data_IF_852660300215
#
_entry.id   IF_852660300215
#
_cell.length_a   1.000
_cell.length_b   1.000
_cell.length_c   1.000
_cell.angle_alpha   90.00
_cell.angle_beta   90.00
_cell.angle_gamma   90.00
#
_symmetry.space_group_name_H-M   'P 1'
#
loop_
_entity.id
_entity.type
_entity.pdbx_description
1 polymer ?
2 non-polymer ?
3 non-polymer ?
4 non-polymer ?
5 water ?
#
# COMPACT_ATOMS: atom_id res chain seq x y z
N UNK A 1 -29.36 -17.21 6.85
CA UNK A 1 -29.71 -16.86 5.43
C UNK A 1 -28.49 -17.15 4.56
N UNK A 2 -28.63 -18.08 3.61
CA UNK A 2 -27.52 -18.57 2.80
C UNK A 2 -27.71 -18.13 1.36
N UNK A 3 -26.72 -17.42 0.83
CA UNK A 3 -26.75 -16.81 -0.49
C UNK A 3 -25.82 -17.61 -1.40
N UNK A 4 -26.34 -18.04 -2.55
CA UNK A 4 -25.57 -18.86 -3.48
C UNK A 4 -25.45 -18.15 -4.82
N UNK A 5 -24.22 -17.86 -5.21
CA UNK A 5 -23.91 -17.07 -6.40
C UNK A 5 -22.90 -17.84 -7.25
N UNK A 6 -22.98 -17.64 -8.56
CA UNK A 6 -22.10 -18.32 -9.50
C UNK A 6 -20.91 -17.40 -9.76
N UNK A 7 -19.76 -17.78 -9.20
CA UNK A 7 -18.57 -16.93 -9.18
C UNK A 7 -17.43 -17.61 -9.92
N UNK A 8 -16.67 -16.83 -10.68
CA UNK A 8 -15.46 -17.27 -11.36
C UNK A 8 -14.26 -17.10 -10.45
N UNK A 9 -13.38 -18.11 -10.34
CA UNK A 9 -12.19 -17.98 -9.51
C UNK A 9 -11.28 -16.82 -9.98
N UNK A 10 -10.67 -16.15 -9.00
CA UNK A 10 -9.84 -14.99 -9.28
C UNK A 10 -8.37 -15.35 -9.39
N UNK A 11 -8.04 -16.31 -10.27
CA UNK A 11 -6.69 -16.86 -10.36
C UNK A 11 -6.74 -18.16 -11.16
N UNK A 12 -7.78 -18.96 -10.88
CA UNK A 12 -7.93 -20.28 -11.38
C UNK A 12 -8.41 -20.29 -12.82
N UNK A 13 -8.55 -21.52 -13.38
CA UNK A 13 -9.13 -21.64 -14.71
C UNK A 13 -10.55 -21.07 -14.78
N UNK A 14 -10.92 -20.58 -15.95
CA UNK A 14 -12.16 -19.86 -16.18
C UNK A 14 -13.38 -20.76 -15.97
N UNK A 15 -13.72 -21.15 -14.76
CA UNK A 15 -14.69 -22.19 -14.52
C UNK A 15 -15.70 -21.79 -13.47
N UNK A 16 -16.79 -21.16 -13.84
CA UNK A 16 -17.72 -20.61 -12.87
C UNK A 16 -18.20 -21.67 -11.87
N UNK A 17 -18.27 -21.30 -10.60
CA UNK A 17 -18.59 -22.22 -9.53
C UNK A 17 -19.73 -21.69 -8.67
N UNK A 18 -20.46 -22.62 -8.05
CA UNK A 18 -21.44 -22.26 -7.05
C UNK A 18 -20.71 -21.93 -5.73
N UNK A 19 -20.87 -20.68 -5.27
CA UNK A 19 -20.29 -20.23 -4.02
C UNK A 19 -21.45 -19.83 -3.08
N UNK A 20 -21.46 -20.39 -1.89
CA UNK A 20 -22.50 -20.10 -0.92
C UNK A 20 -21.88 -19.42 0.30
N UNK A 21 -22.48 -18.30 0.72
CA UNK A 21 -21.98 -17.51 1.83
C UNK A 21 -23.13 -16.96 2.66
N UNK A 22 -22.81 -16.47 3.85
CA UNK A 22 -23.80 -15.91 4.74
C UNK A 22 -23.13 -14.90 5.67
N UNK A 23 -23.89 -14.43 6.68
CA UNK A 23 -23.39 -13.50 7.68
C UNK A 23 -22.89 -12.21 7.02
N UNK A 24 -23.72 -11.63 6.16
CA UNK A 24 -23.36 -10.47 5.38
C UNK A 24 -23.49 -9.21 6.23
N UNK A 25 -22.35 -8.53 6.45
CA UNK A 25 -22.27 -7.32 7.24
C UNK A 25 -21.51 -6.25 6.48
N UNK A 26 -22.04 -5.03 6.40
CA UNK A 26 -21.33 -3.94 5.76
C UNK A 26 -20.16 -3.53 6.65
N UNK A 27 -18.98 -3.34 6.05
CA UNK A 27 -17.82 -2.87 6.78
C UNK A 27 -17.27 -1.55 6.24
N UNK A 28 -17.57 -1.18 4.99
CA UNK A 28 -16.85 -0.08 4.37
C UNK A 28 -17.65 0.60 3.28
N UNK A 29 -17.26 1.83 2.97
CA UNK A 29 -17.91 2.63 1.95
C UNK A 29 -16.85 3.07 0.94
N UNK A 30 -17.28 3.81 -0.07
CA UNK A 30 -16.33 4.37 -1.01
C UNK A 30 -16.97 4.84 -2.30
N UNK A 31 -16.09 5.38 -3.15
CA UNK A 31 -16.38 5.85 -4.47
C UNK A 31 -17.10 4.76 -5.30
N UNK A 32 -16.68 3.52 -5.07
CA UNK A 32 -17.05 2.40 -5.93
C UNK A 32 -18.44 1.83 -5.62
N UNK A 33 -18.89 2.02 -4.38
CA UNK A 33 -20.07 1.32 -3.88
C UNK A 33 -19.91 0.97 -2.42
N UNK A 34 -19.93 -0.33 -2.11
CA UNK A 34 -20.03 -0.82 -0.71
C UNK A 34 -19.08 -2.00 -0.54
N UNK A 35 -18.63 -2.19 0.70
CA UNK A 35 -17.77 -3.33 1.09
C UNK A 35 -18.52 -4.11 2.18
N UNK A 36 -18.53 -5.45 2.05
CA UNK A 36 -19.19 -6.32 3.01
C UNK A 36 -18.18 -7.27 3.65
N UNK A 37 -18.59 -7.84 4.79
CA UNK A 37 -17.93 -9.00 5.39
C UNK A 37 -18.92 -10.18 5.40
N UNK A 38 -18.41 -11.36 5.08
CA UNK A 38 -19.27 -12.52 4.94
C UNK A 38 -18.50 -13.78 5.30
N UNK A 39 -19.24 -14.87 5.47
CA UNK A 39 -18.71 -16.18 5.84
C UNK A 39 -19.09 -17.19 4.77
N UNK A 40 -18.09 -17.85 4.18
CA UNK A 40 -18.34 -18.94 3.24
C UNK A 40 -18.93 -20.14 3.97
N UNK A 41 -20.13 -20.56 3.57
CA UNK A 41 -20.84 -21.62 4.27
C UNK A 41 -20.03 -22.92 4.35
N UNK A 42 -19.38 -23.25 3.23
CA UNK A 42 -18.69 -24.56 3.16
C UNK A 42 -17.42 -24.54 4.02
N UNK A 43 -16.48 -23.66 3.71
CA UNK A 43 -15.21 -23.61 4.40
C UNK A 43 -15.26 -22.86 5.74
N UNK A 44 -16.36 -22.17 6.00
CA UNK A 44 -16.52 -21.40 7.24
C UNK A 44 -15.56 -20.24 7.42
N UNK A 45 -14.82 -19.85 6.38
CA UNK A 45 -13.80 -18.84 6.55
C UNK A 45 -14.37 -17.50 6.11
N UNK A 46 -13.84 -16.42 6.70
CA UNK A 46 -14.34 -15.08 6.47
C UNK A 46 -13.76 -14.48 5.18
N UNK A 47 -14.57 -13.68 4.50
CA UNK A 47 -14.18 -13.04 3.26
C UNK A 47 -14.77 -11.62 3.24
N UNK A 48 -14.29 -10.83 2.28
CA UNK A 48 -14.80 -9.49 2.05
C UNK A 48 -15.31 -9.42 0.60
N UNK A 49 -16.50 -8.82 0.42
CA UNK A 49 -17.05 -8.63 -0.92
C UNK A 49 -17.11 -7.13 -1.18
N UNK A 50 -16.29 -6.72 -2.15
CA UNK A 50 -16.24 -5.34 -2.63
C UNK A 50 -17.17 -5.21 -3.83
N UNK A 51 -18.22 -4.40 -3.70
CA UNK A 51 -19.28 -4.35 -4.70
C UNK A 51 -19.23 -3.01 -5.43
N UNK A 52 -18.91 -3.06 -6.74
CA UNK A 52 -18.77 -1.89 -7.59
C UNK A 52 -19.86 -1.97 -8.67
N UNK A 53 -20.38 -0.80 -9.07
CA UNK A 53 -21.27 -0.74 -10.22
C UNK A 53 -20.42 -0.81 -11.50
N UNK A 54 -20.79 -1.69 -12.42
CA UNK A 54 -19.96 -2.00 -13.57
C UNK A 54 -20.75 -1.71 -14.86
N UNK A 55 -20.16 -0.87 -15.72
CA UNK A 55 -20.68 -0.70 -17.06
C UNK A 55 -19.95 -1.67 -17.98
N UNK A 56 -20.72 -2.45 -18.72
CA UNK A 56 -20.15 -3.51 -19.56
C UNK A 56 -19.36 -3.03 -20.79
N UNK A 57 -19.49 -1.77 -21.22
CA UNK A 57 -18.77 -1.29 -22.43
C UNK A 57 -17.37 -0.80 -22.05
N UNK A 58 -16.90 -1.23 -20.89
CA UNK A 58 -15.47 -1.19 -20.55
C UNK A 58 -15.26 -2.14 -19.35
N UNK A 59 -14.17 -2.91 -19.44
CA UNK A 59 -13.82 -3.86 -18.41
C UNK A 59 -13.29 -3.11 -17.18
N UNK A 60 -13.61 -3.64 -15.99
CA UNK A 60 -13.13 -3.07 -14.75
C UNK A 60 -11.62 -3.23 -14.67
N UNK A 61 -10.92 -2.11 -14.45
CA UNK A 61 -9.46 -2.05 -14.40
C UNK A 61 -8.93 -2.80 -13.22
N UNK A 62 -9.59 -2.65 -12.09
CA UNK A 62 -9.21 -3.33 -10.85
C UNK A 62 -9.32 -4.85 -11.03
N UNK A 63 -10.36 -5.29 -11.73
CA UNK A 63 -10.59 -6.72 -11.89
C UNK A 63 -9.49 -7.35 -12.75
N UNK A 64 -9.13 -6.70 -13.85
CA UNK A 64 -8.05 -7.20 -14.71
C UNK A 64 -6.73 -7.26 -13.93
N UNK A 65 -6.52 -6.33 -13.00
CA UNK A 65 -5.30 -6.32 -12.21
C UNK A 65 -5.35 -7.39 -11.13
N UNK A 66 -6.51 -7.55 -10.47
CA UNK A 66 -6.65 -8.53 -9.39
C UNK A 66 -6.43 -9.96 -9.89
N UNK A 67 -6.96 -10.27 -11.07
CA UNK A 67 -6.82 -11.61 -11.63
C UNK A 67 -5.38 -11.89 -12.13
N UNK A 68 -4.46 -10.95 -11.98
CA UNK A 68 -3.07 -11.17 -12.35
C UNK A 68 -2.12 -11.10 -11.13
N UNK A 69 -2.67 -10.98 -9.91
CA UNK A 69 -1.86 -10.79 -8.72
C UNK A 69 -2.03 -12.00 -7.80
N UNK A 70 -0.99 -12.28 -7.01
CA UNK A 70 -1.00 -13.41 -6.03
C UNK A 70 0.23 -13.29 -5.14
N UNK A 71 0.07 -12.72 -3.94
CA UNK A 71 1.23 -12.54 -3.02
C UNK A 71 0.79 -12.65 -1.56
N UNK A 72 1.73 -13.10 -0.71
CA UNK A 72 1.57 -13.25 0.72
C UNK A 72 1.02 -12.01 1.44
N UNK A 73 1.52 -10.86 1.01
CA UNK A 73 1.24 -9.57 1.64
C UNK A 73 0.22 -8.76 0.82
N UNK A 74 -0.61 -9.42 0.03
CA UNK A 74 -1.67 -8.78 -0.73
C UNK A 74 -2.95 -9.60 -0.52
N UNK A 75 -4.07 -8.90 -0.28
CA UNK A 75 -5.34 -9.59 -0.15
C UNK A 75 -5.67 -10.25 -1.51
N UNK A 76 -5.90 -11.55 -1.49
CA UNK A 76 -6.07 -12.28 -2.73
C UNK A 76 -7.54 -12.28 -3.16
N UNK A 77 -7.72 -12.18 -4.47
CA UNK A 77 -9.04 -12.27 -5.10
C UNK A 77 -9.42 -13.74 -5.25
N UNK A 78 -10.43 -14.16 -4.52
CA UNK A 78 -10.87 -15.56 -4.53
C UNK A 78 -11.86 -15.79 -5.69
N UNK A 79 -12.88 -14.94 -5.78
CA UNK A 79 -13.88 -15.04 -6.84
C UNK A 79 -14.27 -13.65 -7.32
N UNK A 80 -15.04 -13.63 -8.41
CA UNK A 80 -15.79 -12.46 -8.82
C UNK A 80 -17.08 -12.90 -9.48
N UNK A 81 -18.14 -12.12 -9.31
CA UNK A 81 -19.39 -12.37 -10.02
C UNK A 81 -20.12 -11.04 -10.18
N UNK A 82 -21.29 -11.11 -10.83
CA UNK A 82 -22.07 -9.95 -11.22
C UNK A 82 -23.47 -10.03 -10.62
N UNK A 83 -23.90 -8.93 -9.99
CA UNK A 83 -25.25 -8.77 -9.47
C UNK A 83 -25.90 -7.55 -10.12
N UNK A 84 -27.13 -7.25 -9.70
CA UNK A 84 -27.85 -6.08 -10.17
C UNK A 84 -28.79 -5.56 -9.06
N UNK A 85 -29.30 -4.34 -9.25
CA UNK A 85 -30.15 -3.65 -8.26
C UNK A 85 -31.64 -3.88 -8.50
N UNK A 86 -32.25 -2.97 -9.30
CA UNK A 86 -33.64 -3.08 -9.76
C UNK A 86 -33.65 -3.30 -11.28
N UNK A 87 -33.25 -2.25 -12.03
CA UNK A 87 -33.37 -2.24 -13.49
C UNK A 87 -32.04 -2.66 -14.12
N UNK A 88 -32.06 -2.83 -15.46
CA UNK A 88 -30.95 -3.41 -16.26
C UNK A 88 -30.14 -2.30 -16.96
N UNK A 89 -28.81 -2.52 -16.98
CA UNK A 89 -27.68 -1.54 -17.11
C UNK A 89 -26.89 -1.66 -15.82
N UNK A 90 -27.67 -1.83 -14.75
CA UNK A 90 -27.36 -1.71 -13.34
C UNK A 90 -26.66 -2.99 -12.88
N UNK A 91 -25.50 -3.23 -13.54
CA UNK A 91 -24.66 -4.39 -13.31
C UNK A 91 -23.64 -4.04 -12.22
N UNK A 92 -23.52 -4.91 -11.21
CA UNK A 92 -22.56 -4.74 -10.15
C UNK A 92 -21.50 -5.83 -10.25
N UNK A 93 -20.24 -5.41 -10.34
CA UNK A 93 -19.12 -6.33 -10.24
C UNK A 93 -18.78 -6.54 -8.76
N UNK A 94 -18.80 -7.79 -8.31
CA UNK A 94 -18.53 -8.12 -6.92
C UNK A 94 -17.23 -8.90 -6.82
N UNK A 95 -16.35 -8.44 -5.93
CA UNK A 95 -15.03 -9.05 -5.76
C UNK A 95 -14.99 -9.73 -4.39
N UNK A 96 -14.78 -11.06 -4.42
CA UNK A 96 -14.67 -11.85 -3.21
C UNK A 96 -13.19 -11.94 -2.83
N UNK A 97 -12.82 -11.26 -1.77
CA UNK A 97 -11.43 -11.24 -1.32
C UNK A 97 -11.33 -11.87 0.05
N UNK A 98 -10.07 -12.12 0.44
CA UNK A 98 -9.76 -12.57 1.79
C UNK A 98 -10.02 -11.41 2.76
N UNK A 99 -10.57 -11.74 3.93
CA UNK A 99 -10.83 -10.75 4.96
C UNK A 99 -9.68 -10.78 5.96
N UNK A 100 -9.17 -9.59 6.29
CA UNK A 100 -8.17 -9.39 7.31
C UNK A 100 -8.80 -8.47 8.36
N UNK A 101 -8.73 -8.82 9.66
CA UNK A 101 -9.59 -8.15 10.64
C UNK A 101 -9.29 -6.66 10.88
N UNK A 102 -8.01 -6.28 10.98
CA UNK A 102 -7.66 -4.94 11.41
C UNK A 102 -6.89 -4.23 10.29
N UNK A 103 -6.69 -2.91 10.48
CA UNK A 103 -5.90 -2.12 9.56
C UNK A 103 -4.82 -1.37 10.32
N UNK A 104 -3.78 -0.97 9.59
CA UNK A 104 -2.65 -0.25 10.19
C UNK A 104 -3.13 1.06 10.81
N UNK A 105 -4.09 1.72 10.16
CA UNK A 105 -4.61 3.00 10.62
C UNK A 105 -5.24 2.89 12.02
N UNK A 106 -5.95 1.81 12.23
CA UNK A 106 -6.68 1.67 13.46
C UNK A 106 -5.82 1.17 14.57
N UNK A 107 -4.73 0.52 14.22
CA UNK A 107 -3.70 0.17 15.19
C UNK A 107 -2.91 1.41 15.59
N UNK A 108 -2.39 2.09 14.56
CA UNK A 108 -1.59 3.32 14.71
C UNK A 108 -2.40 4.35 15.44
N UNK A 109 -3.68 4.41 15.17
CA UNK A 109 -4.56 5.34 15.80
C UNK A 109 -4.70 5.09 17.28
N UNK A 110 -4.64 3.87 17.73
CA UNK A 110 -4.84 3.67 19.19
C UNK A 110 -3.58 4.12 19.91
N UNK A 111 -2.46 3.48 19.60
CA UNK A 111 -1.26 3.95 20.29
C UNK A 111 -1.21 5.46 20.40
N UNK A 112 -1.68 6.18 19.36
CA UNK A 112 -1.66 7.63 19.39
C UNK A 112 -2.65 8.19 20.41
N UNK A 113 -3.82 7.57 20.54
CA UNK A 113 -4.75 7.98 21.57
C UNK A 113 -4.22 7.62 22.96
N UNK A 114 -3.47 6.53 23.07
CA UNK A 114 -2.81 6.18 24.32
C UNK A 114 -1.51 6.99 24.54
N UNK A 115 -1.22 7.95 23.66
CA UNK A 115 0.00 8.75 23.72
C UNK A 115 1.26 7.87 23.65
N UNK A 116 1.16 6.75 22.94
CA UNK A 116 2.24 5.79 22.85
C UNK A 116 2.71 5.66 21.40
N UNK A 117 3.92 5.11 21.25
CA UNK A 117 4.45 4.81 19.93
C UNK A 117 4.39 3.30 19.70
N UNK A 118 4.11 2.93 18.44
CA UNK A 118 4.06 1.54 18.04
C UNK A 118 5.42 0.89 18.29
N UNK A 119 5.47 -0.33 18.86
CA UNK A 119 6.76 -0.98 19.05
C UNK A 119 7.51 -1.14 17.73
N UNK A 120 8.83 -0.94 17.82
CA UNK A 120 9.66 -0.79 16.64
C UNK A 120 9.65 -2.08 15.80
N UNK A 121 9.46 -3.22 16.46
CA UNK A 121 9.43 -4.50 15.74
C UNK A 121 8.20 -4.55 14.82
N UNK A 122 7.07 -3.95 15.25
CA UNK A 122 5.89 -3.92 14.41
C UNK A 122 6.07 -2.97 13.23
N UNK A 123 6.85 -1.90 13.43
CA UNK A 123 7.20 -1.00 12.35
C UNK A 123 7.99 -1.76 11.29
N UNK A 124 9.00 -2.51 11.73
CA UNK A 124 9.81 -3.28 10.81
C UNK A 124 8.98 -4.35 10.11
N UNK A 125 8.15 -5.06 10.88
CA UNK A 125 7.35 -6.14 10.31
C UNK A 125 6.39 -5.61 9.23
N UNK A 126 5.68 -4.52 9.53
CA UNK A 126 4.64 -4.07 8.62
C UNK A 126 5.21 -3.31 7.42
N UNK A 127 6.34 -2.62 7.60
CA UNK A 127 6.97 -1.92 6.48
C UNK A 127 7.60 -2.91 5.49
N UNK A 128 8.28 -3.92 6.02
CA UNK A 128 8.92 -4.93 5.17
C UNK A 128 7.89 -5.67 4.32
N UNK A 129 6.78 -6.06 4.93
CA UNK A 129 5.72 -6.76 4.21
C UNK A 129 5.11 -5.86 3.13
N UNK A 130 4.97 -4.56 3.44
CA UNK A 130 4.44 -3.64 2.46
C UNK A 130 5.40 -3.51 1.25
N UNK A 131 6.70 -3.47 1.55
CA UNK A 131 7.75 -3.36 0.50
C UNK A 131 7.66 -4.56 -0.44
N UNK A 132 7.55 -5.76 0.13
CA UNK A 132 7.45 -6.99 -0.67
C UNK A 132 6.28 -6.89 -1.65
N UNK A 133 5.11 -6.49 -1.13
CA UNK A 133 3.93 -6.33 -1.97
C UNK A 133 4.15 -5.25 -3.04
N UNK A 134 4.93 -4.22 -2.72
CA UNK A 134 5.21 -3.15 -3.67
C UNK A 134 6.17 -3.61 -4.76
N UNK A 135 7.22 -4.33 -4.37
CA UNK A 135 8.19 -4.82 -5.35
C UNK A 135 7.54 -5.80 -6.31
N UNK A 136 6.47 -6.48 -5.87
CA UNK A 136 5.80 -7.47 -6.71
C UNK A 136 4.90 -6.82 -7.76
N UNK A 137 4.06 -5.86 -7.34
CA UNK A 137 3.15 -5.21 -8.28
C UNK A 137 3.92 -4.25 -9.20
N UNK A 138 5.04 -3.70 -8.73
CA UNK A 138 5.86 -2.85 -9.59
C UNK A 138 6.61 -3.65 -10.66
N UNK A 139 6.87 -4.93 -10.37
CA UNK A 139 7.51 -5.80 -11.34
C UNK A 139 6.60 -6.10 -12.55
N UNK A 140 5.29 -5.90 -12.39
CA UNK A 140 4.34 -6.00 -13.48
C UNK A 140 4.11 -4.65 -14.18
N UNK A 141 4.62 -3.56 -13.62
CA UNK A 141 4.29 -2.23 -14.08
C UNK A 141 3.02 -1.66 -13.49
N UNK A 142 2.44 -2.31 -12.46
CA UNK A 142 1.22 -1.84 -11.83
C UNK A 142 1.61 -0.92 -10.66
N UNK A 143 0.98 0.26 -10.63
CA UNK A 143 1.15 1.17 -9.52
C UNK A 143 -0.16 1.27 -8.74
N UNK A 144 -0.10 0.99 -7.44
CA UNK A 144 -1.32 1.00 -6.60
C UNK A 144 -2.02 2.35 -6.77
N UNK A 145 -1.33 3.36 -6.30
CA UNK A 145 -1.71 4.73 -6.37
C UNK A 145 -2.52 5.10 -5.20
N UNK A 146 -2.45 4.36 -4.14
CA UNK A 146 -3.27 4.71 -3.01
C UNK A 146 -2.78 3.95 -1.76
N UNK A 147 -1.53 4.19 -1.40
CA UNK A 147 -0.93 3.74 -0.19
C UNK A 147 -1.39 4.65 0.94
N UNK A 148 -2.21 4.12 1.85
CA UNK A 148 -2.50 4.79 3.12
C UNK A 148 -2.67 3.71 4.18
N UNK A 149 -2.28 3.98 5.45
CA UNK A 149 -2.55 3.07 6.55
C UNK A 149 -3.92 2.36 6.57
N UNK A 150 -4.99 3.01 6.10
CA UNK A 150 -6.26 2.29 6.13
C UNK A 150 -6.38 1.31 4.94
N UNK A 151 -5.47 1.37 3.96
CA UNK A 151 -5.43 0.40 2.89
C UNK A 151 -4.38 -0.71 3.14
N UNK A 152 -3.87 -0.81 4.38
CA UNK A 152 -3.07 -1.92 4.83
C UNK A 152 -3.84 -2.68 5.89
N UNK A 153 -4.10 -3.95 5.61
CA UNK A 153 -4.81 -4.83 6.54
C UNK A 153 -3.81 -5.59 7.41
N UNK A 154 -4.22 -5.92 8.63
CA UNK A 154 -3.37 -6.63 9.57
C UNK A 154 -4.15 -7.73 10.29
N UNK A 155 -3.48 -8.86 10.54
CA UNK A 155 -3.92 -9.82 11.53
C UNK A 155 -3.13 -9.57 12.80
N UNK A 156 -3.81 -9.23 13.91
CA UNK A 156 -3.10 -8.84 15.14
C UNK A 156 -2.24 -9.95 15.72
N UNK A 157 -2.65 -11.21 15.53
CA UNK A 157 -2.03 -12.34 16.18
C UNK A 157 -0.83 -12.86 15.39
N UNK A 158 -0.96 -12.92 14.06
CA UNK A 158 0.09 -13.40 13.16
C UNK A 158 0.98 -12.27 12.63
N UNK A 159 0.59 -11.01 12.85
CA UNK A 159 1.32 -9.83 12.40
C UNK A 159 1.54 -9.83 10.89
N UNK A 160 0.61 -10.41 10.14
CA UNK A 160 0.63 -10.42 8.70
C UNK A 160 -0.02 -9.14 8.19
N UNK A 161 0.67 -8.44 7.28
CA UNK A 161 0.11 -7.32 6.57
C UNK A 161 -0.32 -7.76 5.18
N UNK A 162 -1.48 -7.24 4.73
CA UNK A 162 -1.96 -7.49 3.39
C UNK A 162 -2.51 -6.20 2.80
N UNK A 163 -1.86 -5.72 1.74
CA UNK A 163 -2.28 -4.52 1.03
C UNK A 163 -3.62 -4.80 0.34
N UNK A 164 -4.53 -3.80 0.39
CA UNK A 164 -5.83 -3.94 -0.22
C UNK A 164 -6.21 -2.67 -0.95
N UNK A 165 -7.47 -2.61 -1.41
CA UNK A 165 -8.01 -1.51 -2.21
C UNK A 165 -7.10 -1.25 -3.41
N UNK A 166 -7.45 -1.92 -4.53
CA UNK A 166 -6.76 -1.74 -5.80
C UNK A 166 -7.58 -0.89 -6.75
N UNK A 167 -8.49 -0.09 -6.19
CA UNK A 167 -9.44 0.73 -6.98
C UNK A 167 -8.75 1.81 -7.80
N UNK A 168 -7.59 2.25 -7.34
CA UNK A 168 -6.82 3.30 -8.00
C UNK A 168 -5.54 2.76 -8.64
N UNK A 169 -5.29 1.45 -8.53
CA UNK A 169 -4.15 0.86 -9.19
C UNK A 169 -4.31 0.95 -10.72
N UNK A 170 -3.18 0.99 -11.41
CA UNK A 170 -3.18 1.11 -12.86
C UNK A 170 -1.85 0.61 -13.42
N UNK A 171 -1.93 -0.17 -14.51
CA UNK A 171 -0.76 -0.49 -15.31
C UNK A 171 -0.25 0.80 -15.96
N UNK A 172 0.97 1.22 -15.61
CA UNK A 172 1.56 2.39 -16.21
C UNK A 172 2.25 1.97 -17.52
N UNK A 173 1.64 2.38 -18.65
CA UNK A 173 2.23 2.20 -19.97
C UNK A 173 2.99 3.47 -20.33
N UNK A 174 4.30 3.38 -20.56
CA UNK A 174 5.09 4.58 -20.77
C UNK A 174 4.67 5.26 -22.08
N UNK A 175 4.35 6.54 -21.98
CA UNK A 175 3.81 7.28 -23.11
C UNK A 175 2.33 7.60 -22.98
N UNK A 176 1.61 6.83 -22.15
CA UNK A 176 0.22 7.14 -21.81
C UNK A 176 0.17 8.03 -20.57
N UNK A 177 -0.64 9.11 -20.58
CA UNK A 177 -0.71 10.02 -19.43
C UNK A 177 -1.58 9.42 -18.33
N UNK A 178 -1.44 9.95 -17.11
CA UNK A 178 -1.76 9.11 -15.95
C UNK A 178 -2.50 9.81 -14.80
N UNK A 179 -2.83 11.08 -14.90
CA UNK A 179 -3.59 11.86 -13.87
C UNK A 179 -2.69 12.12 -12.67
N UNK A 180 -2.97 13.22 -11.97
CA UNK A 180 -2.11 13.71 -10.89
C UNK A 180 -2.83 13.88 -9.56
N UNK A 181 -4.16 13.82 -9.54
CA UNK A 181 -4.90 13.91 -8.29
C UNK A 181 -5.21 12.54 -7.74
N UNK A 182 -4.27 11.63 -8.02
CA UNK A 182 -4.29 10.27 -7.41
C UNK A 182 -3.58 10.36 -6.06
N UNK A 183 -3.61 9.29 -5.26
CA UNK A 183 -2.99 9.11 -3.90
C UNK A 183 -3.84 9.73 -2.79
N UNK A 184 -3.87 9.15 -1.60
CA UNK A 184 -4.75 9.80 -0.60
C UNK A 184 -3.94 10.79 0.20
N UNK A 185 -3.85 11.99 -0.37
CA UNK A 185 -3.23 13.19 0.18
C UNK A 185 -2.30 12.69 1.16
N UNK A 186 -1.92 13.50 2.12
CA UNK A 186 -0.89 13.16 3.07
C UNK A 186 0.25 12.32 2.53
N UNK A 187 -0.04 11.34 1.71
CA UNK A 187 0.91 10.42 1.22
C UNK A 187 1.01 10.73 -0.25
N UNK A 188 0.79 11.98 -0.66
CA UNK A 188 0.78 12.36 -2.08
C UNK A 188 2.10 12.92 -2.58
N UNK A 189 2.77 12.19 -3.44
CA UNK A 189 4.16 12.48 -3.76
C UNK A 189 4.30 13.92 -4.23
N UNK A 190 5.50 14.50 -4.16
CA UNK A 190 5.76 15.83 -4.69
C UNK A 190 5.35 16.06 -6.16
N UNK A 191 5.62 15.05 -6.98
CA UNK A 191 5.33 15.10 -8.41
C UNK A 191 3.83 15.34 -8.63
N UNK A 192 3.00 14.67 -7.82
CA UNK A 192 1.55 14.77 -7.98
C UNK A 192 0.98 16.07 -7.42
N UNK A 193 1.59 16.61 -6.36
CA UNK A 193 1.18 17.89 -5.83
C UNK A 193 1.39 19.03 -6.85
N UNK A 194 2.47 18.96 -7.62
CA UNK A 194 2.74 19.86 -8.71
C UNK A 194 1.98 19.48 -10.00
N UNK A 195 1.13 18.46 -9.94
CA UNK A 195 0.33 18.09 -11.10
C UNK A 195 1.03 17.41 -12.24
N UNK A 196 2.05 16.60 -11.98
CA UNK A 196 2.73 15.90 -13.05
C UNK A 196 1.91 14.68 -13.49
N UNK A 197 1.94 14.40 -14.80
CA UNK A 197 1.26 13.24 -15.34
C UNK A 197 2.25 12.25 -15.97
N UNK A 198 3.55 12.37 -15.65
CA UNK A 198 4.58 11.50 -16.20
C UNK A 198 5.31 10.75 -15.07
N UNK A 199 4.54 10.20 -14.12
CA UNK A 199 5.14 9.64 -12.92
C UNK A 199 5.43 8.16 -13.11
N UNK A 200 6.22 7.60 -12.20
CA UNK A 200 6.54 6.18 -12.17
C UNK A 200 5.91 5.53 -10.93
N UNK A 201 6.28 4.29 -10.67
CA UNK A 201 5.81 3.56 -9.51
C UNK A 201 6.39 4.06 -8.18
N UNK A 202 7.38 4.96 -8.26
CA UNK A 202 8.03 5.52 -7.07
C UNK A 202 7.08 6.38 -6.24
N UNK A 203 5.85 6.65 -6.73
CA UNK A 203 4.90 7.43 -5.95
C UNK A 203 4.35 6.60 -4.79
N UNK A 204 4.27 5.28 -4.99
CA UNK A 204 3.94 4.39 -3.88
C UNK A 204 5.08 4.34 -2.87
N UNK A 205 6.32 4.46 -3.34
CA UNK A 205 7.48 4.49 -2.46
C UNK A 205 7.44 5.73 -1.57
N UNK A 206 7.09 6.87 -2.15
CA UNK A 206 6.92 8.09 -1.37
C UNK A 206 5.84 7.90 -0.31
N UNK A 207 4.66 7.42 -0.74
CA UNK A 207 3.54 7.21 0.18
C UNK A 207 3.95 6.27 1.30
N UNK A 208 4.73 5.25 0.98
CA UNK A 208 5.21 4.31 1.99
C UNK A 208 6.10 5.01 3.00
N UNK A 209 6.97 5.92 2.55
CA UNK A 209 7.80 6.68 3.46
C UNK A 209 6.96 7.57 4.38
N UNK A 210 5.85 8.09 3.87
CA UNK A 210 4.93 8.86 4.70
C UNK A 210 4.22 7.96 5.72
N UNK A 211 3.98 6.70 5.35
CA UNK A 211 3.41 5.75 6.29
C UNK A 211 4.46 5.37 7.36
N UNK A 212 5.70 5.16 6.93
CA UNK A 212 6.78 4.84 7.85
C UNK A 212 6.96 5.97 8.86
N UNK A 213 7.12 7.21 8.38
CA UNK A 213 7.33 8.33 9.27
C UNK A 213 6.13 8.57 10.18
N UNK A 214 4.91 8.20 9.75
CA UNK A 214 3.74 8.37 10.59
C UNK A 214 3.77 7.36 11.75
N UNK A 215 4.20 6.13 11.50
CA UNK A 215 4.31 5.15 12.55
C UNK A 215 5.43 5.50 13.54
N UNK A 216 6.47 6.17 13.06
CA UNK A 216 7.56 6.62 13.94
C UNK A 216 7.11 7.83 14.79
N UNK A 217 6.38 8.76 14.17
CA UNK A 217 6.03 9.98 14.86
C UNK A 217 4.76 9.84 15.69
N UNK A 218 3.90 8.89 15.34
CA UNK A 218 2.62 8.74 16.00
C UNK A 218 1.54 9.62 15.44
N UNK A 219 1.78 10.25 14.27
CA UNK A 219 0.82 11.11 13.60
C UNK A 219 1.39 11.42 12.21
N UNK A 220 0.52 11.77 11.23
CA UNK A 220 0.98 12.03 9.87
C UNK A 220 2.08 13.09 9.79
N UNK A 221 3.16 12.78 9.05
CA UNK A 221 4.33 13.62 9.03
C UNK A 221 4.05 14.89 8.18
N UNK A 222 3.33 14.70 7.07
CA UNK A 222 2.99 15.77 6.13
C UNK A 222 1.50 15.98 6.12
N UNK A 223 0.93 16.74 7.08
CA UNK A 223 -0.49 17.09 7.04
C UNK A 223 -0.78 18.21 6.01
N UNK A 224 -1.92 18.85 6.12
CA UNK A 224 -2.24 19.89 5.18
C UNK A 224 -3.71 19.90 4.80
N UNK A 225 -4.26 21.11 4.69
CA UNK A 225 -5.66 21.34 4.44
C UNK A 225 -6.03 21.19 2.94
N UNK A 226 -5.04 21.18 2.06
CA UNK A 226 -5.29 20.88 0.67
C UNK A 226 -4.01 20.38 0.03
N UNK A 227 -4.04 20.14 -1.28
CA UNK A 227 -2.85 19.80 -2.03
C UNK A 227 -1.74 20.84 -1.89
N UNK A 228 -2.14 22.11 -1.77
CA UNK A 228 -1.18 23.19 -1.63
C UNK A 228 -0.51 23.11 -0.25
N UNK A 229 -1.30 22.91 0.80
CA UNK A 229 -0.75 22.88 2.15
C UNK A 229 0.15 21.67 2.36
N UNK A 230 -0.12 20.57 1.65
CA UNK A 230 0.79 19.42 1.68
C UNK A 230 2.18 19.83 1.19
N UNK A 231 2.22 20.69 0.17
CA UNK A 231 3.51 21.18 -0.32
C UNK A 231 4.23 22.01 0.74
N UNK A 232 3.48 22.80 1.50
CA UNK A 232 4.05 23.62 2.58
C UNK A 232 4.72 22.70 3.62
N UNK A 233 4.00 21.64 4.00
CA UNK A 233 4.48 20.77 5.09
C UNK A 233 5.65 19.90 4.63
N UNK A 234 5.65 19.49 3.37
CA UNK A 234 6.82 18.79 2.79
C UNK A 234 8.00 19.76 2.77
N UNK A 235 7.78 20.97 2.26
CA UNK A 235 8.85 21.97 2.20
C UNK A 235 9.30 22.34 3.62
N UNK A 236 8.40 22.29 4.61
CA UNK A 236 8.78 22.58 5.98
C UNK A 236 9.90 21.63 6.45
N UNK A 237 9.77 20.35 6.10
CA UNK A 237 10.71 19.35 6.60
C UNK A 237 11.86 19.08 5.63
N UNK A 238 11.55 18.91 4.35
CA UNK A 238 12.56 18.61 3.33
C UNK A 238 13.14 19.87 2.69
N UNK A 239 12.65 21.06 3.07
CA UNK A 239 13.16 22.30 2.52
C UNK A 239 12.62 22.56 1.11
N UNK A 240 12.90 23.74 0.58
CA UNK A 240 12.52 24.06 -0.78
C UNK A 240 13.30 23.15 -1.72
N UNK A 241 12.66 22.51 -2.71
CA UNK A 241 13.40 21.71 -3.67
C UNK A 241 14.31 22.57 -4.55
N UNK A 242 15.50 22.10 -4.82
CA UNK A 242 16.33 22.73 -5.84
C UNK A 242 15.63 22.67 -7.21
N UNK A 243 16.05 23.60 -8.07
CA UNK A 243 15.44 23.71 -9.40
C UNK A 243 15.71 22.49 -10.27
N UNK A 244 16.80 21.75 -9.99
CA UNK A 244 17.01 20.44 -10.58
C UNK A 244 16.00 19.43 -10.04
N UNK A 245 15.77 19.50 -8.72
CA UNK A 245 14.80 18.63 -8.07
C UNK A 245 13.40 18.89 -8.64
N UNK A 246 13.09 20.15 -8.91
CA UNK A 246 11.79 20.51 -9.45
C UNK A 246 11.65 19.95 -10.86
N UNK A 247 12.71 20.02 -11.66
CA UNK A 247 12.68 19.50 -13.03
C UNK A 247 12.43 17.99 -13.04
N UNK A 248 12.96 17.28 -12.05
CA UNK A 248 12.80 15.83 -11.99
C UNK A 248 11.39 15.44 -11.51
N UNK A 249 10.81 16.22 -10.59
CA UNK A 249 9.48 15.94 -10.10
C UNK A 249 8.44 16.09 -11.22
N UNK A 250 8.16 17.33 -11.61
CA UNK A 250 7.23 17.59 -12.68
C UNK A 250 7.99 18.35 -13.75
N UNK A 251 8.03 17.85 -15.01
CA UNK A 251 8.47 18.67 -16.15
C UNK A 251 7.38 19.66 -16.62
N UNK A 252 6.58 20.14 -15.65
CA UNK A 252 5.44 21.01 -15.86
C UNK A 252 5.08 21.68 -14.51
N UNK A 253 5.16 23.03 -14.46
CA UNK A 253 4.67 23.94 -13.36
C UNK A 253 5.84 24.55 -12.54
N UNK A 254 5.45 25.40 -11.57
CA UNK A 254 6.28 25.89 -10.48
C UNK A 254 5.65 27.14 -9.85
N UNK A 255 4.33 27.32 -10.02
CA UNK A 255 3.73 28.61 -9.64
C UNK A 255 3.95 28.87 -8.15
N UNK A 256 5.14 29.43 -7.84
CA UNK A 256 5.69 29.63 -6.51
C UNK A 256 4.55 29.93 -5.54
N UNK A 257 4.26 28.94 -4.71
CA UNK A 257 3.34 29.08 -3.58
C UNK A 257 3.81 30.24 -2.68
N UNK A 258 5.14 30.24 -2.44
CA UNK A 258 5.83 31.25 -1.67
C UNK A 258 7.33 31.12 -1.98
N UNK A 259 8.24 31.56 -1.08
CA UNK A 259 9.68 31.56 -1.35
C UNK A 259 10.38 30.24 -0.99
N UNK A 260 11.72 30.25 -1.00
CA UNK A 260 12.57 29.10 -0.60
C UNK A 260 12.77 29.09 0.92
N UNK A 261 12.48 27.95 1.54
CA UNK A 261 12.24 27.87 2.97
C UNK A 261 13.32 27.06 3.71
N UNK A 262 14.09 26.27 2.98
CA UNK A 262 15.26 25.52 3.41
C UNK A 262 14.79 24.39 4.33
N UNK A 263 15.69 23.44 4.57
CA UNK A 263 15.33 22.19 5.24
C UNK A 263 15.86 22.25 6.68
N UNK A 264 15.32 21.39 7.55
CA UNK A 264 15.78 21.16 8.89
C UNK A 264 15.96 19.66 9.12
N UNK A 265 16.92 19.27 9.99
CA UNK A 265 17.48 17.93 9.95
C UNK A 265 16.49 16.82 10.30
N UNK A 266 16.74 15.62 9.80
CA UNK A 266 15.95 14.46 10.08
C UNK A 266 15.96 14.09 11.58
N UNK A 267 17.11 14.30 12.21
CA UNK A 267 17.28 14.01 13.63
C UNK A 267 16.29 14.81 14.48
N UNK A 268 16.01 16.05 14.06
CA UNK A 268 15.12 16.93 14.80
C UNK A 268 13.65 16.71 14.43
N UNK A 269 13.36 15.82 13.47
CA UNK A 269 11.98 15.60 13.07
C UNK A 269 11.30 14.59 14.00
N UNK A 270 12.06 13.53 14.36
CA UNK A 270 11.52 12.44 15.14
C UNK A 270 11.85 12.58 16.62
N UNK A 271 11.24 11.67 17.40
CA UNK A 271 11.52 11.57 18.82
C UNK A 271 12.97 11.15 19.04
N UNK A 272 13.61 11.65 20.13
CA UNK A 272 15.04 11.43 20.31
C UNK A 272 15.34 9.95 20.61
N UNK A 273 14.53 9.38 21.50
CA UNK A 273 14.68 7.97 21.98
C UNK A 273 14.21 6.94 20.94
N UNK A 274 14.59 7.12 19.67
CA UNK A 274 14.19 6.19 18.60
C UNK A 274 14.81 6.62 17.27
N UNK A 275 16.14 6.92 17.21
CA UNK A 275 16.82 7.33 15.99
C UNK A 275 17.85 6.30 15.50
N UNK A 276 17.45 5.12 14.96
CA UNK A 276 18.39 4.13 14.47
C UNK A 276 18.45 4.18 12.95
N UNK A 277 18.37 3.02 12.29
CA UNK A 277 18.38 2.94 10.80
C UNK A 277 17.00 3.35 10.28
N UNK A 278 16.10 3.74 11.20
CA UNK A 278 14.75 4.15 10.85
C UNK A 278 14.76 5.54 10.20
N UNK A 279 15.60 6.43 10.72
CA UNK A 279 15.75 7.77 10.14
C UNK A 279 16.47 7.67 8.79
N UNK A 280 17.44 6.76 8.69
CA UNK A 280 18.16 6.55 7.44
C UNK A 280 17.22 6.02 6.36
N UNK A 281 16.23 5.22 6.74
CA UNK A 281 15.27 4.70 5.76
C UNK A 281 14.35 5.82 5.27
N UNK A 282 13.90 6.69 6.17
CA UNK A 282 13.04 7.80 5.78
C UNK A 282 13.75 8.75 4.81
N UNK A 283 15.04 8.99 5.06
CA UNK A 283 15.85 9.90 4.22
C UNK A 283 16.11 9.25 2.85
N UNK A 284 15.83 7.95 2.71
CA UNK A 284 16.04 7.24 1.43
C UNK A 284 14.69 6.97 0.75
N UNK A 285 13.59 7.24 1.46
CA UNK A 285 12.25 7.04 0.94
C UNK A 285 11.61 8.38 0.55
N UNK A 286 11.78 9.40 1.40
CA UNK A 286 11.18 10.70 1.15
C UNK A 286 12.23 11.62 0.53
N UNK A 287 12.41 11.47 -0.78
CA UNK A 287 13.26 12.37 -1.57
C UNK A 287 12.40 12.95 -2.69
N UNK A 288 12.75 14.19 -3.06
CA UNK A 288 12.00 14.88 -4.12
C UNK A 288 12.16 14.17 -5.46
N UNK A 289 13.41 13.78 -5.76
CA UNK A 289 13.79 13.13 -6.99
C UNK A 289 13.21 11.71 -7.03
N UNK A 290 12.30 11.40 -7.96
CA UNK A 290 11.68 10.08 -8.01
C UNK A 290 12.68 8.93 -8.25
N UNK A 291 13.69 9.20 -9.07
CA UNK A 291 14.66 8.15 -9.36
C UNK A 291 15.67 7.99 -8.23
N UNK A 292 15.71 8.92 -7.29
CA UNK A 292 16.62 8.84 -6.15
C UNK A 292 16.02 8.08 -4.96
N UNK A 293 14.73 7.75 -5.02
CA UNK A 293 14.10 7.01 -3.95
C UNK A 293 14.43 5.50 -4.12
N UNK A 294 14.48 4.80 -3.00
CA UNK A 294 14.76 3.38 -3.04
C UNK A 294 13.67 2.63 -3.79
N UNK A 295 14.06 1.49 -4.37
CA UNK A 295 13.13 0.48 -4.82
C UNK A 295 12.55 -0.26 -3.62
N UNK A 296 11.31 -0.78 -3.70
CA UNK A 296 10.79 -1.57 -2.59
C UNK A 296 11.68 -2.77 -2.26
N UNK A 297 12.34 -3.33 -3.28
CA UNK A 297 13.28 -4.42 -3.09
C UNK A 297 14.53 -3.96 -2.33
N UNK A 298 15.06 -2.81 -2.74
CA UNK A 298 16.23 -2.24 -2.09
C UNK A 298 15.90 -1.79 -0.66
N UNK A 299 14.63 -1.44 -0.41
CA UNK A 299 14.21 -1.02 0.92
C UNK A 299 14.14 -2.20 1.87
N UNK A 300 13.74 -3.36 1.36
CA UNK A 300 13.64 -4.57 2.19
C UNK A 300 15.01 -4.97 2.74
N UNK A 301 16.06 -4.76 1.95
CA UNK A 301 17.41 -5.11 2.35
C UNK A 301 18.10 -3.99 3.14
N UNK A 302 17.36 -2.94 3.51
CA UNK A 302 17.96 -1.84 4.27
C UNK A 302 18.30 -2.31 5.69
N UNK A 303 19.27 -1.62 6.28
CA UNK A 303 19.79 -1.88 7.61
C UNK A 303 18.69 -1.97 8.67
N UNK A 304 17.64 -1.18 8.48
CA UNK A 304 16.59 -1.05 9.50
C UNK A 304 15.84 -2.35 9.73
N UNK A 305 15.78 -3.21 8.70
CA UNK A 305 15.04 -4.46 8.74
C UNK A 305 15.93 -5.65 9.17
N UNK A 306 17.20 -5.42 9.50
CA UNK A 306 18.13 -6.52 9.69
C UNK A 306 17.77 -7.39 10.90
N UNK A 307 17.04 -6.83 11.87
CA UNK A 307 16.55 -7.62 13.00
C UNK A 307 15.64 -8.75 12.54
N UNK A 308 14.81 -8.47 11.53
CA UNK A 308 13.87 -9.46 11.02
C UNK A 308 14.58 -10.59 10.29
N UNK A 309 15.75 -10.31 9.71
CA UNK A 309 16.53 -11.33 9.02
C UNK A 309 17.27 -12.27 9.98
N UNK A 310 17.32 -11.93 11.27
CA UNK A 310 17.95 -12.81 12.24
C UNK A 310 17.09 -14.05 12.45
N UNK A 311 17.70 -15.25 12.45
CA UNK A 311 16.93 -16.49 12.60
C UNK A 311 16.27 -16.68 13.97
N UNK A 312 16.75 -15.94 14.98
CA UNK A 312 16.32 -16.07 16.36
C UNK A 312 15.24 -15.07 16.76
N UNK A 313 14.99 -14.08 15.90
CA UNK A 313 14.02 -13.03 16.24
C UNK A 313 12.61 -13.64 16.22
N UNK A 314 11.83 -13.32 17.26
CA UNK A 314 10.52 -13.92 17.47
C UNK A 314 9.50 -12.83 17.78
N UNK A 315 8.24 -13.12 17.43
CA UNK A 315 7.17 -12.14 17.61
C UNK A 315 6.98 -11.84 19.10
N UNK A 316 6.40 -10.69 19.43
CA UNK A 316 6.25 -10.28 20.83
C UNK A 316 5.38 -11.22 21.67
N UNK A 317 4.43 -11.91 21.03
CA UNK A 317 3.62 -12.89 21.75
C UNK A 317 4.26 -14.28 21.72
N UNK A 318 5.55 -14.35 21.42
CA UNK A 318 6.31 -15.59 21.53
C UNK A 318 6.27 -16.43 20.25
N UNK A 319 5.35 -16.13 19.33
CA UNK A 319 5.16 -16.92 18.14
C UNK A 319 6.25 -16.63 17.12
N UNK A 320 6.29 -17.48 16.09
CA UNK A 320 7.18 -17.31 14.97
C UNK A 320 6.79 -16.04 14.18
N UNK A 321 7.81 -15.45 13.55
CA UNK A 321 7.61 -14.43 12.56
C UNK A 321 7.01 -15.04 11.30
N UNK A 322 6.08 -14.34 10.62
CA UNK A 322 5.48 -14.86 9.41
C UNK A 322 6.52 -14.85 8.27
N UNK A 323 6.22 -15.57 7.18
CA UNK A 323 7.07 -15.75 6.03
C UNK A 323 7.61 -14.40 5.56
N UNK A 324 8.94 -14.26 5.57
CA UNK A 324 9.60 -13.00 5.21
C UNK A 324 10.72 -13.25 4.17
N UNK A 325 10.81 -14.50 3.72
CA UNK A 325 11.89 -14.90 2.81
C UNK A 325 11.39 -15.74 1.62
N UNK A 326 10.07 -15.89 1.42
CA UNK A 326 9.60 -16.76 0.36
C UNK A 326 9.37 -15.94 -0.92
N UNK A 327 10.49 -15.57 -1.54
CA UNK A 327 10.46 -14.72 -2.73
C UNK A 327 10.19 -15.56 -3.98
N UNK A 328 9.64 -14.88 -5.00
CA UNK A 328 9.56 -15.39 -6.37
C UNK A 328 10.64 -14.75 -7.23
N UNK A 329 10.83 -15.31 -8.42
CA UNK A 329 11.73 -14.67 -9.39
C UNK A 329 11.15 -13.38 -9.95
N UNK A 330 9.82 -13.30 -10.03
CA UNK A 330 9.17 -12.05 -10.43
C UNK A 330 9.38 -10.94 -9.38
N UNK A 331 9.40 -11.24 -8.12
CA UNK A 331 9.62 -10.33 -7.05
C UNK A 331 11.08 -9.90 -6.91
N UNK A 332 11.98 -10.75 -7.38
CA UNK A 332 13.43 -10.48 -7.31
C UNK A 332 13.95 -9.86 -8.61
N UNK A 333 13.06 -9.63 -9.58
CA UNK A 333 13.53 -9.35 -10.95
C UNK A 333 14.26 -8.01 -11.07
N UNK A 334 13.88 -7.01 -10.28
CA UNK A 334 14.49 -5.68 -10.40
C UNK A 334 16.00 -5.73 -10.07
N UNK A 335 16.39 -6.68 -9.22
CA UNK A 335 17.74 -6.77 -8.70
C UNK A 335 17.98 -8.18 -8.19
N UNK A 336 18.12 -9.18 -9.09
CA UNK A 336 18.24 -10.57 -8.66
C UNK A 336 19.39 -10.83 -7.69
N UNK A 337 20.59 -10.24 -7.90
CA UNK A 337 21.68 -10.44 -6.94
C UNK A 337 21.40 -9.91 -5.52
N UNK A 338 20.28 -9.22 -5.31
CA UNK A 338 19.91 -8.81 -3.96
C UNK A 338 19.46 -9.99 -3.08
N UNK A 339 19.23 -11.16 -3.67
CA UNK A 339 18.89 -12.34 -2.88
C UNK A 339 19.99 -12.72 -1.89
N UNK A 340 21.22 -12.23 -2.13
CA UNK A 340 22.32 -12.38 -1.19
C UNK A 340 21.90 -11.93 0.21
N UNK A 341 21.24 -10.78 0.25
CA UNK A 341 20.82 -10.17 1.52
C UNK A 341 19.40 -10.60 1.89
N UNK A 342 18.51 -10.70 0.89
CA UNK A 342 17.09 -10.92 1.15
C UNK A 342 16.85 -12.27 1.86
N UNK A 343 17.47 -13.32 1.32
CA UNK A 343 17.33 -14.66 1.88
C UNK A 343 18.55 -14.89 2.78
N UNK A 344 18.41 -14.86 4.12
CA UNK A 344 19.56 -14.99 5.01
C UNK A 344 20.00 -16.45 5.05
N UNK A 345 20.98 -16.83 5.91
CA UNK A 345 21.18 -18.24 6.27
C UNK A 345 19.82 -18.90 6.50
N UNK A 346 19.72 -19.78 7.49
CA UNK A 346 18.42 -20.31 7.97
C UNK A 346 17.50 -20.75 6.81
N UNK A 347 17.88 -21.83 6.11
CA UNK A 347 17.12 -22.36 4.99
C UNK A 347 17.10 -21.37 3.81
X LIG B 1 -24.40 -8.81 -4.27
X LIG B 1 -24.72 -7.72 -5.17
X LIG B 1 -23.88 -8.29 -2.92
X LIG B 1 -24.99 -7.75 -2.17
X LIG B 1 -23.14 -9.38 -2.12
X LIG B 1 -23.77 -9.74 -0.87
X LIG C 1 -10.79 -0.75 4.06
X LIG C 1 -9.33 -0.64 3.79
X LIG C 1 -11.06 -0.39 5.71
X LIG C 1 -11.65 0.54 3.31
X LIG D 1 -16.22 -3.47 11.27
X LIG D 1 -15.08 -4.02 11.71
X LIG D 1 -10.39 -7.00 4.03
X LIG D 1 -14.63 -1.83 10.22
X LIG D 1 -11.86 -3.02 1.62
X LIG D 1 -10.88 -3.72 8.53
X LIG D 1 -12.77 -2.63 7.44
X LIG D 1 -11.07 -4.97 4.95
X LIG D 1 -10.63 -6.27 5.11
X LIG D 1 -11.05 -5.21 2.66
X LIG D 1 -11.38 -4.47 1.35
X LIG D 1 -12.24 -2.07 0.55
X LIG D 1 -11.11 -2.14 -0.56
X LIG D 1 -13.90 -3.81 10.75
X LIG D 1 -12.29 -0.58 -1.79
X LIG D 1 -17.26 -3.62 12.08
X LIG D 1 -16.04 -2.22 10.78
X LIG D 1 -13.58 -2.51 10.69
X LIG D 1 -12.20 -2.10 10.11
X LIG D 1 -10.81 -2.50 11.03
X LIG D 1 -12.21 -0.47 9.98
X LIG D 1 -11.95 -2.84 8.53
X LIG D 1 -10.60 -4.40 7.36
X LIG D 1 -11.37 -4.18 6.23
X LIG D 1 -12.50 -3.31 6.24
X LIG D 1 -10.59 -6.55 2.79
X LIG D 1 -11.29 -4.46 3.76
X LIG D 1 -11.29 -5.04 0.27
X LIG D 1 -10.33 -7.53 1.72
X LIG D 1 -11.00 -1.02 -1.40
#
# INVERSE_FOLDING_TARGET
KVTTVVATPGQGPDRPQEVSYTDTKVIGNGSFGVVYQAKLCDSGELVAIKKVLQDKRFKNRELQIMRKLDHCNIVRLRYFFYSSGEKKDEVYLNLVLDYVPETVYRVARHYSRAKQTLPVIYVKLYMYQLFRSLAYIHSFGICHRDIKPQNLLLDPDTAVLKLCDFGSAKQLVRGEPNVSYICSRYYRAPELIFGATDYTSSIDVWSAGCVLAELLLGQPIFPGDSGVDQLVEIIKVLGTPTREQIREMNPNYTEFKFPQIKAHPWTKVFRPRTPPEAIALCSRLLEYTPTARLTPLEACAHSFFDELRDPNVKLPNGRDTPALFNFTTQELSSNPPLATILIPPHA
GOL C1 O1 C2 O2 C3 O3
DMS S O C1 C2
G8N N1 C2 N3 C4 N5 C6 C10 C11 C12 C14 C15 C16 C17 C18 C19 C1 C3 N2 S1 O1 O2 C5 C7 C8 C9 C13 N4 O3 N6 O4
#
